data_IF_836710877013
#
_entry.id   IF_836710877013
#
_cell.length_a   1.000
_cell.length_b   1.000
_cell.length_c   1.000
_cell.angle_alpha   90.00
_cell.angle_beta   90.00
_cell.angle_gamma   90.00
#
_symmetry.space_group_name_H-M   'P 1'
#
loop_
_entity.id
_entity.type
_entity.pdbx_description
1 polymer ?
#
# COMPACT_ATOMS: atom_id res chain seq x y z
N UNK A 1 2.98 -5.43 -11.80
CA UNK A 1 2.14 -5.76 -11.30
C UNK A 1 1.51 -4.77 -9.91
N UNK A 2 0.32 -3.96 -9.96
CA UNK A 2 0.32 -2.93 -9.10
C UNK A 2 0.00 -3.62 -8.02
N UNK A 3 0.23 -4.17 -6.54
CA UNK A 3 -0.38 -4.53 -5.20
C UNK A 3 -1.48 -3.76 -4.81
N UNK A 4 -2.94 -4.17 -4.41
CA UNK A 4 -3.63 -2.90 -3.86
C UNK A 4 -3.39 -2.54 -2.66
N UNK A 5 -3.60 -1.46 -2.74
CA UNK A 5 -3.52 -0.58 -1.36
C UNK A 5 -3.74 -1.24 -0.41
N UNK A 6 -4.52 -2.04 -0.42
CA UNK A 6 -4.92 -3.11 0.78
C UNK A 6 -3.66 -3.77 0.79
N UNK A 7 -3.45 -4.47 0.36
CA UNK A 7 -2.07 -5.34 0.91
C UNK A 7 -1.21 -4.67 0.91
N UNK A 8 -1.04 -3.26 0.54
CA UNK A 8 0.56 -2.62 0.57
C UNK A 8 -0.19 -2.07 2.63
N UNK A 9 -1.03 -2.24 3.03
CA UNK A 9 -1.19 -1.48 4.03
C UNK A 9 -1.03 -3.12 5.12
N UNK A 10 -1.73 -3.51 4.57
CA UNK A 10 -1.20 -4.90 5.56
C UNK A 10 0.30 -5.37 5.35
N UNK A 11 1.09 -4.95 4.67
CA UNK A 11 2.64 -5.29 4.63
C UNK A 11 2.88 -4.41 6.10
N UNK A 12 2.31 -3.11 5.65
CA UNK A 12 3.18 -1.92 6.63
C UNK A 12 2.84 -2.34 8.28
N UNK A 13 1.62 -3.43 8.19
CA UNK A 13 0.74 -3.79 9.71
C UNK A 13 2.19 -4.66 10.06
N UNK A 14 2.37 -5.66 9.07
CA UNK A 14 3.32 -7.16 9.16
C UNK A 14 4.81 -5.98 9.97
N UNK A 15 5.10 -4.93 9.00
CA UNK A 15 6.31 -4.41 9.27
C UNK A 15 6.43 -3.88 10.96
N UNK A 16 5.17 -3.11 10.92
CA UNK A 16 4.88 -2.45 12.62
C UNK A 16 4.96 -3.88 13.60
N UNK A 17 4.70 -5.03 13.06
CA UNK A 17 4.88 -5.87 13.66
C UNK A 17 6.35 -6.47 14.65
N UNK A 18 6.91 -6.68 12.86
CA UNK A 18 8.23 -6.87 12.94
C UNK A 18 9.31 -6.32 14.11
N UNK A 19 8.52 -4.56 14.10
CA UNK A 19 9.22 -3.44 14.84
C UNK A 19 8.76 -4.13 16.12
N UNK A 20 7.74 -4.14 16.69
CA UNK A 20 7.92 -4.62 17.93
C UNK A 20 8.36 -5.71 18.53
N UNK A 21 9.24 -6.29 17.60
CA UNK A 21 9.81 -7.91 17.67
C UNK A 21 10.85 -7.46 17.95
N UNK A 22 11.92 -6.72 16.69
CA UNK A 22 13.06 -6.18 17.50
C UNK A 22 12.59 -5.67 18.63
N UNK A 23 12.04 -5.05 19.17
CA UNK A 23 12.04 -4.41 20.11
C UNK A 23 12.19 -5.15 21.37
N UNK A 24 11.40 -6.13 21.16
CA UNK A 24 11.66 -7.15 22.29
C UNK A 24 12.73 -8.11 22.50
N UNK A 25 13.30 -8.52 21.33
CA UNK A 25 14.59 -9.41 20.31
C UNK A 25 15.49 -8.94 21.44
N UNK A 26 15.60 -7.31 21.24
CA UNK A 26 16.69 -6.36 21.69
C UNK A 26 16.77 -6.59 23.15
N UNK A 27 15.35 -6.37 24.10
CA UNK A 27 15.55 -6.62 25.53
C UNK A 27 15.75 -7.31 25.81
N UNK A 28 15.55 -8.41 25.48
CA UNK A 28 15.78 -10.07 26.12
C UNK A 28 17.55 -10.35 25.60
N UNK A 29 18.04 -9.48 24.67
CA UNK A 29 19.36 -9.92 24.61
C UNK A 29 19.91 -8.77 26.14
N UNK A 30 19.78 -7.37 26.29
CA UNK A 30 19.80 -6.59 27.04
C UNK A 30 19.69 -7.15 29.01
N UNK A 31 18.72 -8.23 28.87
CA UNK A 31 18.34 -8.89 29.98
C UNK A 31 18.78 -10.33 30.30
N UNK A 32 19.31 -10.41 29.43
CA UNK A 32 20.81 -11.83 29.68
C UNK A 32 22.09 -11.18 30.15
N UNK A 33 22.36 -10.34 29.03
CA UNK A 33 22.73 -9.50 29.62
C UNK A 33 23.70 -8.83 31.45
N UNK A 34 22.03 -8.88 31.89
CA UNK A 34 22.25 -7.97 33.00
C UNK A 34 22.43 -9.55 33.88
N UNK A 35 22.40 -10.23 33.92
CA UNK A 35 22.69 -11.52 34.63
C UNK A 35 23.49 -11.74 35.12
N UNK A 36 23.94 -11.40 36.38
CA UNK A 36 24.95 -12.22 37.68
C UNK A 36 25.78 -13.63 36.36
N UNK A 37 25.48 -14.17 35.93
CA UNK A 37 26.01 -15.24 35.01
C UNK A 37 25.02 -15.35 33.43
N UNK A 38 25.41 -14.59 32.72
CA UNK A 38 24.63 -14.54 31.17
C UNK A 38 25.03 -16.00 30.64
N UNK A 39 24.08 -16.17 30.03
CA UNK A 39 24.27 -17.37 28.86
C UNK A 39 24.71 -17.07 27.71
N UNK A 40 25.56 -16.87 27.40
CA UNK A 40 26.20 -17.10 25.91
C UNK A 40 25.62 -17.55 24.57
N UNK A 41 24.67 -18.63 25.04
CA UNK A 41 24.14 -19.03 23.65
C UNK A 41 23.16 -18.28 23.62
N UNK A 42 21.69 -17.89 24.87
CA UNK A 42 20.73 -17.23 24.94
C UNK A 42 20.81 -15.98 24.00
N UNK A 43 21.99 -15.81 25.12
CA UNK A 43 22.57 -14.03 24.44
C UNK A 43 22.30 -13.95 22.77
N UNK A 44 23.63 -14.75 22.38
CA UNK A 44 23.45 -14.82 21.05
C UNK A 44 22.75 -15.05 19.89
N UNK A 45 22.05 -16.07 20.17
CA UNK A 45 20.46 -16.11 19.81
C UNK A 45 19.25 -14.86 19.43
N UNK A 46 18.90 -14.66 20.53
CA UNK A 46 18.39 -12.90 20.72
C UNK A 46 18.87 -12.07 19.69
N UNK A 47 20.46 -12.14 19.67
CA UNK A 47 20.84 -10.74 18.95
C UNK A 47 21.09 -11.16 17.45
N UNK A 48 20.98 -12.40 17.50
CA UNK A 48 20.70 -12.77 15.42
C UNK A 48 19.84 -12.88 15.13
N UNK A 49 18.60 -13.20 15.79
CA UNK A 49 17.05 -12.91 15.57
C UNK A 49 17.03 -11.13 15.43
N UNK A 50 17.51 -10.69 16.43
CA UNK A 50 17.45 -9.30 16.75
C UNK A 50 17.86 -8.39 15.27
N UNK A 51 19.17 -9.08 14.61
CA UNK A 51 19.65 -8.69 13.41
C UNK A 51 19.17 -8.75 12.05
N UNK A 52 18.78 -10.47 12.45
CA UNK A 52 17.39 -10.82 11.07
C UNK A 52 16.30 -9.98 11.32
N UNK A 53 15.44 -9.99 11.94
CA UNK A 53 14.40 -8.89 11.78
C UNK A 53 14.63 -7.92 11.27
N UNK A 54 15.35 -6.56 11.96
CA UNK A 54 15.82 -5.52 11.65
C UNK A 54 16.15 -5.34 10.25
N UNK A 55 16.93 -6.19 9.87
CA UNK A 55 17.42 -6.47 8.17
C UNK A 55 16.08 -6.31 7.83
N UNK A 56 15.10 -7.53 7.76
CA UNK A 56 13.95 -7.91 7.53
C UNK A 56 13.22 -6.27 7.35
N UNK A 57 13.13 -5.86 8.56
CA UNK A 57 12.29 -4.29 8.71
C UNK A 57 12.73 -3.54 7.65
N UNK A 58 14.17 -2.96 7.87
CA UNK A 58 14.49 -1.93 6.73
C UNK A 58 14.78 -1.83 5.19
N UNK A 59 14.68 -3.33 4.82
CA UNK A 59 14.46 -3.91 3.44
C UNK A 59 12.67 -3.63 2.87
N UNK A 60 11.97 -4.43 4.00
CA UNK A 60 10.06 -4.02 3.39
C UNK A 60 10.03 -2.44 3.74
N UNK A 61 10.49 -1.66 4.53
CA UNK A 61 10.09 -0.35 5.05
C UNK A 61 11.06 0.17 3.73
N UNK A 62 11.30 -0.07 3.30
CA UNK A 62 12.36 0.87 2.05
C UNK A 62 11.67 0.18 0.87
N UNK A 63 11.24 -0.83 0.20
CA UNK A 63 10.37 -1.04 -0.44
C UNK A 63 9.34 -0.29 -0.35
N UNK A 64 8.22 0.06 0.59
CA UNK A 64 7.61 0.74 0.59
C UNK A 64 7.53 2.12 0.28
N UNK A 65 8.69 3.16 1.10
CA UNK A 65 9.64 4.47 0.43
C UNK A 65 9.55 4.39 -1.01
N UNK A 66 10.19 3.35 -1.03
CA UNK A 66 10.02 3.58 -2.86
C UNK A 66 9.44 3.61 -3.80
N UNK A 67 7.97 3.05 -3.52
CA UNK A 67 7.17 2.80 -4.31
C UNK A 67 6.68 4.23 -4.00
N UNK A 68 6.13 4.61 -2.48
CA UNK A 68 5.59 5.95 -1.89
C UNK A 68 6.36 7.01 -3.20
N UNK A 69 7.54 7.28 -3.74
CA UNK A 69 8.54 7.98 -4.05
C UNK A 69 7.92 8.11 -5.78
N UNK A 70 7.49 6.45 -6.21
CA UNK A 70 7.52 6.36 -7.54
C UNK A 70 5.46 6.71 -7.71
N UNK A 71 4.92 6.99 -6.72
CA UNK A 71 3.71 7.01 -7.01
C UNK A 71 3.49 8.95 -6.75
N UNK A 72 4.21 9.44 -5.51
CA UNK A 72 3.97 10.61 -5.53
C UNK A 72 4.71 11.65 -6.21
N UNK A 73 5.90 10.96 -7.30
CA UNK A 73 6.44 11.92 -8.08
C UNK A 73 5.47 12.07 -9.50
N UNK A 74 4.04 11.54 -9.33
CA UNK A 74 3.15 12.24 -10.64
C UNK A 74 2.89 11.20 -11.62
N UNK A 75 3.30 9.80 -11.56
CA UNK A 75 3.38 8.87 -12.79
C UNK A 75 1.52 8.82 -13.00
N UNK A 76 1.25 9.16 -13.95
CA UNK A 76 -0.38 9.20 -14.22
C UNK A 76 -1.00 7.85 -14.13
N UNK A 77 -1.63 7.52 -12.84
CA UNK A 77 -2.19 6.37 -12.74
C UNK A 77 -3.48 6.74 -12.28
N UNK A 78 -4.12 7.97 -11.90
CA UNK A 78 -5.59 8.18 -11.50
C UNK A 78 -6.01 9.22 -12.62
N UNK A 79 -4.68 10.41 -12.88
CA UNK A 79 -5.40 11.53 -13.27
C UNK A 79 -5.73 11.41 -14.85
N UNK A 80 -5.39 10.71 -15.88
CA UNK A 80 -5.15 10.16 -17.02
C UNK A 80 -6.48 9.58 -17.22
N UNK A 81 -6.31 7.85 -16.66
CA UNK A 81 -7.73 7.16 -17.05
C UNK A 81 -8.72 7.45 -16.20
N UNK A 82 -8.55 8.04 -15.37
CA UNK A 82 -10.12 8.97 -14.37
C UNK A 82 -10.87 9.60 -15.44
N UNK A 83 -10.29 10.53 -15.86
CA UNK A 83 -10.78 11.84 -16.44
C UNK A 83 -11.05 11.25 -17.96
N UNK A 84 -10.60 10.28 -18.48
CA UNK A 84 -10.49 9.80 -20.02
C UNK A 84 -12.39 8.88 -19.61
N UNK A 85 -12.14 8.24 -18.48
CA UNK A 85 -13.30 7.43 -18.38
C UNK A 85 -14.71 7.78 -17.86
N UNK A 86 -14.43 9.09 -16.98
CA UNK A 86 -15.51 10.26 -16.91
C UNK A 86 -16.40 10.70 -18.11
N UNK A 87 -15.22 10.90 -18.67
CA UNK A 87 -15.48 11.92 -20.04
C UNK A 87 -16.19 10.98 -21.23
N UNK A 88 -15.57 9.59 -20.80
CA UNK A 88 -16.83 8.87 -22.12
C UNK A 88 -17.95 8.16 -21.48
N UNK A 89 -17.91 8.59 -20.23
CA UNK A 89 -19.55 8.09 -19.52
C UNK A 89 -20.37 9.45 -19.42
N UNK A 90 -19.89 10.91 -19.42
CA UNK A 90 -20.10 11.66 -19.82
C UNK A 90 -20.71 12.06 -21.00
N UNK A 91 -19.91 11.47 -21.99
CA UNK A 91 -20.40 11.17 -23.62
C UNK A 91 -21.78 10.46 -23.94
N UNK A 92 -21.65 9.43 -23.29
CA UNK A 92 -22.65 8.08 -23.03
C UNK A 92 -24.45 8.81 -22.89
N UNK A 93 -23.93 9.52 -21.42
CA UNK A 93 -25.05 9.95 -21.08
C UNK A 93 -25.62 11.33 -22.15
N UNK A 94 -24.86 12.22 -22.60
CA UNK A 94 -25.26 13.11 -23.69
C UNK A 94 -25.45 12.46 -24.87
N UNK A 95 -24.94 11.35 -25.01
CA UNK A 95 -25.63 11.35 -26.60
C UNK A 95 -27.22 10.29 -26.07
N UNK A 96 -27.43 9.52 -25.13
CA UNK A 96 -28.46 9.14 -24.50
C UNK A 96 -29.63 10.37 -24.71
N UNK A 97 -29.57 11.55 -23.63
CA UNK A 97 -30.27 12.72 -23.94
C UNK A 97 -30.53 13.23 -25.54
N UNK A 98 -29.70 12.99 -26.03
CA UNK A 98 -29.74 13.91 -27.63
C UNK A 98 -30.85 12.47 -28.38
N UNK A 99 -30.55 11.69 -27.84
CA UNK A 99 -31.53 10.30 -28.80
C UNK A 99 -33.15 10.22 -28.03
N UNK A 100 -33.06 10.50 -27.21
CA UNK A 100 -34.70 10.78 -25.92
C UNK A 100 -35.18 11.91 -27.21
N UNK A 101 -34.62 12.89 -26.86
CA UNK A 101 -34.99 14.23 -27.51
C UNK A 101 -35.41 14.38 -28.97
N UNK A 102 -34.66 13.49 -29.90
CA UNK A 102 -34.80 13.58 -31.24
C UNK A 102 -35.70 12.87 -31.62
N UNK A 103 -36.16 11.84 -30.66
CA UNK A 103 -37.52 10.81 -30.64
C UNK A 103 -38.72 11.69 -30.50
N UNK A 104 -38.37 12.50 -29.23
CA UNK A 104 -39.80 13.54 -28.84
C UNK A 104 -40.03 14.21 -30.17
N UNK A 105 -38.70 14.92 -31.04
CA UNK A 105 -39.45 15.77 -31.99
C UNK A 105 -39.84 14.74 -33.00
N UNK A 106 -39.36 13.75 -33.12
CA UNK A 106 -40.12 12.97 -34.53
C UNK A 106 -41.48 12.79 -33.61
N UNK A 107 -42.28 12.46 -32.89
CA UNK A 107 -43.05 12.53 -32.76
C UNK A 107 -44.16 13.56 -32.67
N UNK A 108 -43.58 14.86 -32.62
CA UNK A 108 -43.91 16.49 -32.58
C UNK A 108 -44.31 16.63 -34.59
N UNK A 109 -43.31 15.60 -35.27
CA UNK A 109 -43.10 16.44 -36.76
C UNK A 109 -43.57 15.41 -37.62
N UNK A 110 -44.16 14.04 -37.19
CA UNK A 110 -44.87 13.37 -37.61
C UNK A 110 -45.95 12.47 -36.76
N UNK A 111 -47.15 12.91 -36.23
CA UNK A 111 -48.17 13.16 -35.65
C UNK A 111 -49.49 11.88 -36.09
#
# INVERSE_FOLDING_TARGET
>A
MSSSLKERLKELETIEGDIAQVVHQAGRALTELAKEKPNDRNMNSSVKSFIKTLESVENNLMKQINYLSQVASGQPHEGSSYSAQKDAQMAIHRLENAKVKLLELKTICDP
#
